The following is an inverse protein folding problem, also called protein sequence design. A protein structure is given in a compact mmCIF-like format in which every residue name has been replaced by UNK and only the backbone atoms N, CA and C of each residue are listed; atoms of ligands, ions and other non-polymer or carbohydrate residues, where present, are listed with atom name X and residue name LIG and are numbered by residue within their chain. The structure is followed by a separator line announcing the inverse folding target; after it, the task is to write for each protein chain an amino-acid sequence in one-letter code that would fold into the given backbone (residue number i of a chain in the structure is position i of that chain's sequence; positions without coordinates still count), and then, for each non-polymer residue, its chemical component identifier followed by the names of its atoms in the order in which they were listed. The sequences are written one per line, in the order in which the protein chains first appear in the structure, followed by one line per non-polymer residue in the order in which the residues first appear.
data_IF_878406443133
#
_entry.id   IF_878406443133
#
_cell.length_a   1.000
_cell.length_b   1.000
_cell.length_c   1.000
_cell.angle_alpha   90.00
_cell.angle_beta   90.00
_cell.angle_gamma   90.00
#
_symmetry.space_group_name_H-M   'P 1'
#
loop_
_entity.id
_entity.type
_entity.pdbx_description
1 polymer ?
#
# COMPACT_ATOMS: atom_id res chain seq x y z
N UNK A 1 -25.11 9.71 10.91
CA UNK A 1 -25.27 9.29 9.91
C UNK A 1 -24.31 8.27 9.81
N UNK A 2 -24.75 6.88 9.87
CA UNK A 2 -23.17 5.93 9.89
C UNK A 2 -22.07 6.08 8.83
N UNK A 3 -20.95 6.55 9.30
CA UNK A 3 -19.41 6.02 8.53
C UNK A 3 -19.69 5.25 7.83
N UNK A 4 -19.14 5.86 6.01
CA UNK A 4 -19.19 4.62 4.92
C UNK A 4 -17.25 4.57 5.47
N UNK A 5 -16.94 2.90 5.60
CA UNK A 5 -15.86 3.12 4.89
C UNK A 5 -15.25 2.51 3.93
N UNK A 6 -14.96 2.66 3.00
CA UNK A 6 -14.22 2.29 1.51
C UNK A 6 -12.63 1.44 1.90
N UNK A 7 -12.88 0.29 1.51
CA UNK A 7 -11.22 -0.54 2.17
C UNK A 7 -10.41 -0.49 0.60
N UNK A 8 -9.73 -0.08 0.21
CA UNK A 8 -8.50 -0.34 -0.86
C UNK A 8 -7.06 -1.35 -0.49
N UNK A 9 -7.16 -1.70 -1.15
CA UNK A 9 -6.01 -2.89 -1.83
C UNK A 9 -4.63 -2.15 -2.62
N UNK A 10 -3.62 -2.00 -2.39
CA UNK A 10 -2.30 -2.15 -3.23
C UNK A 10 -1.15 -2.96 -3.00
N UNK A 11 -0.33 -3.04 -4.41
CA UNK A 11 0.35 -4.27 -4.19
C UNK A 11 1.84 -3.04 -4.18
N UNK A 12 2.86 -3.42 -4.00
CA UNK A 12 4.30 -3.33 -4.15
C UNK A 12 5.06 -4.06 -4.31
N UNK A 13 5.45 -4.40 -5.59
CA UNK A 13 6.27 -5.34 -6.75
C UNK A 13 7.11 -4.97 -7.08
N UNK A 14 8.24 -5.50 -6.71
CA UNK A 14 9.91 -5.50 -6.47
C UNK A 14 10.33 -6.04 -7.55
N UNK A 15 11.23 -5.42 -8.41
CA UNK A 15 11.60 -6.48 -9.32
C UNK A 15 13.57 -6.20 -9.60
N UNK A 16 14.25 -6.58 -8.65
CA UNK A 16 15.58 -6.72 -8.14
C UNK A 16 15.63 -4.73 -7.99
N UNK A 17 16.39 -4.03 -8.67
CA UNK A 17 16.09 -2.21 -8.38
C UNK A 17 14.74 -1.43 -9.34
N UNK A 18 13.73 -2.46 -9.63
CA UNK A 18 12.74 -1.81 -10.29
C UNK A 18 11.14 -2.14 -9.43
N UNK A 19 10.72 -1.69 -9.55
CA UNK A 19 9.21 -1.19 -8.68
C UNK A 19 8.17 -1.27 -10.20
N UNK A 20 7.16 -1.86 -9.89
CA UNK A 20 6.12 -2.08 -10.77
C UNK A 20 4.86 -0.70 -10.22
N UNK A 21 4.48 0.06 -11.71
CA UNK A 21 3.90 1.02 -10.96
C UNK A 21 2.48 0.92 -12.44
N UNK A 22 1.48 1.68 -12.43
CA UNK A 22 0.26 1.84 -12.85
C UNK A 22 -0.09 3.24 -13.46
N UNK A 23 -0.05 3.65 -14.42
CA UNK A 23 -0.37 4.59 -15.06
C UNK A 23 -1.43 5.06 -15.43
N UNK A 24 -2.55 5.40 -14.12
CA UNK A 24 -3.62 5.39 -14.04
C UNK A 24 -4.75 6.82 -14.18
N UNK A 25 -5.96 7.08 -14.65
CA UNK A 25 -6.67 8.06 -14.64
C UNK A 25 -7.87 7.74 -14.36
N UNK A 26 -8.43 7.94 -13.01
CA UNK A 26 -9.30 8.01 -12.33
C UNK A 26 -10.26 8.87 -12.98
N UNK A 27 -11.61 8.62 -13.26
CA UNK A 27 -12.82 9.61 -13.61
C UNK A 27 -12.91 10.97 -12.99
N UNK A 28 -12.54 11.19 -12.04
CA UNK A 28 -12.37 12.26 -10.64
C UNK A 28 -11.00 13.14 -10.65
N UNK A 29 -10.42 12.29 -11.28
CA UNK A 29 -8.85 12.62 -11.27
C UNK A 29 -8.48 13.81 -12.45
N UNK A 30 -7.73 14.78 -11.74
CA UNK A 30 -7.49 16.17 -12.69
C UNK A 30 -6.81 15.98 -13.83
N UNK A 31 -5.42 14.89 -13.30
CA UNK A 31 -4.10 14.37 -14.51
C UNK A 31 -4.25 12.86 -14.42
N UNK A 32 -3.28 12.21 -15.10
CA UNK A 32 -2.80 11.10 -15.07
C UNK A 32 -1.77 10.93 -13.95
N UNK A 33 -1.90 9.71 -13.20
CA UNK A 33 -0.68 10.07 -12.27
C UNK A 33 -0.07 8.39 -11.86
N UNK A 34 1.11 8.12 -11.57
CA UNK A 34 1.73 6.94 -11.26
C UNK A 34 1.12 6.13 -9.57
N UNK A 35 0.57 5.38 -10.18
CA UNK A 35 0.16 4.97 -8.11
C UNK A 35 1.15 3.30 -8.23
N UNK A 36 0.88 2.51 -7.00
CA UNK A 36 1.12 1.14 -7.06
C UNK A 36 -0.51 0.67 -7.73
N UNK A 37 -0.31 -0.74 -8.22
CA UNK A 37 -1.15 -1.73 -8.58
C UNK A 37 -2.09 -1.47 -7.63
N UNK A 38 -3.35 -1.45 -8.33
CA UNK A 38 -4.38 -1.63 -6.97
C UNK A 38 -5.60 -0.81 -6.82
N UNK A 39 -6.92 -1.44 -5.79
CA UNK A 39 -8.28 -0.99 -6.21
C UNK A 39 -8.91 -1.36 -5.14
N UNK A 40 -10.49 -0.96 -4.92
CA UNK A 40 -11.49 -1.31 -3.87
C UNK A 40 -11.58 -2.43 -3.95
N UNK A 41 -11.41 -3.06 -2.53
CA UNK A 41 -12.22 -4.41 -2.22
C UNK A 41 -13.93 -4.37 -2.09
N UNK A 42 -14.11 -5.27 -3.51
CA UNK A 42 -15.37 -5.65 -3.38
C UNK A 42 -16.16 -6.44 -2.53
N UNK A 43 -17.80 -6.27 -2.23
CA UNK A 43 -18.45 -6.90 -1.49
C UNK A 43 -18.11 -8.49 -0.95
N UNK A 44 -17.74 -8.84 -0.18
CA UNK A 44 -17.77 -10.66 0.15
C UNK A 44 -16.10 -11.10 -0.35
N UNK A 45 -15.41 -9.93 -0.68
CA UNK A 45 -13.98 -10.77 -1.19
C UNK A 45 -12.94 -10.23 -0.14
N UNK A 46 -12.01 -11.42 0.15
CA UNK A 46 -10.53 -10.82 1.00
C UNK A 46 -9.81 -9.49 -0.11
N UNK A 47 -9.43 -9.00 1.47
CA UNK A 47 -8.36 -8.36 1.22
C UNK A 47 -7.40 -8.98 0.18
N UNK A 48 -6.73 -10.62 0.31
CA UNK A 48 -6.09 -10.90 -0.68
C UNK A 48 -6.95 -11.20 -1.86
N UNK A 49 -7.91 -11.52 -1.80
CA UNK A 49 -8.61 -11.93 -3.37
C UNK A 49 -8.86 -10.38 -4.24
N UNK A 50 -8.97 -9.26 -3.59
CA UNK A 50 -8.59 -8.50 -4.23
C UNK A 50 -7.15 -7.66 -4.65
N UNK A 51 -6.64 -7.84 -3.84
CA UNK A 51 -5.30 -7.61 -4.26
C UNK A 51 -4.90 -8.66 -5.36
N UNK A 52 -4.91 -9.79 -5.85
CA UNK A 52 -4.84 -10.75 -7.04
C UNK A 52 -5.55 -10.42 -7.72
N UNK A 53 -7.23 -10.16 -7.79
CA UNK A 53 -7.95 -9.65 -9.16
C UNK A 53 -7.45 -8.28 -9.51
N UNK A 54 -7.19 -6.95 -9.04
CA UNK A 54 -6.78 -5.41 -9.03
C UNK A 54 -5.26 -5.87 -10.11
N UNK A 55 -3.95 -6.38 -9.10
CA UNK A 55 -3.07 -6.76 -9.79
C UNK A 55 -3.00 -7.33 -10.98
N UNK A 56 -4.08 -8.30 -11.49
CA UNK A 56 -4.28 -9.12 -13.04
C UNK A 56 -4.78 -8.34 -13.99
N UNK A 57 -5.60 -7.56 -13.65
CA UNK A 57 -6.41 -6.61 -14.09
C UNK A 57 -5.91 -5.35 -14.38
N UNK A 58 -5.38 -4.70 -13.93
CA UNK A 58 -4.60 -3.43 -14.14
C UNK A 58 -3.58 -3.36 -14.79
N UNK A 59 -2.35 -4.83 -14.28
CA UNK A 59 -0.72 -5.21 -14.62
C UNK A 59 -0.81 -6.74 -15.63
N UNK A 60 -2.12 -7.24 -16.16
CA UNK A 60 -1.63 -8.85 -16.36
C UNK A 60 -0.63 -9.96 -15.43
N UNK A 61 -0.36 -9.64 -14.59
CA UNK A 61 0.54 -9.84 -13.52
C UNK A 61 -0.60 -11.37 -12.83
N UNK A 62 -0.25 -12.56 -12.57
CA UNK A 62 -0.49 -13.70 -11.96
C UNK A 62 -0.10 -13.64 -10.48
N UNK A 63 -0.29 -12.70 -9.60
CA UNK A 63 0.13 -12.82 -8.13
C UNK A 63 -0.30 -14.46 -7.10
N UNK A 64 1.06 -15.15 -6.89
CA UNK A 64 1.22 -16.78 -6.73
C UNK A 64 1.92 -16.07 -4.98
N UNK A 65 1.98 -15.52 -4.59
CA UNK A 65 2.11 -14.82 -3.57
C UNK A 65 1.66 -13.92 -2.81
N UNK A 66 0.80 -13.43 -2.34
CA UNK A 66 0.53 -12.02 -1.94
C UNK A 66 1.68 -11.51 -1.03
N UNK A 67 2.50 -12.41 -0.11
CA UNK A 67 3.34 -12.13 0.46
C UNK A 67 2.76 -11.77 2.11
N UNK A 68 3.55 -9.96 2.62
CA UNK A 68 2.53 -9.84 3.97
C UNK A 68 2.04 -8.03 3.59
N UNK A 69 1.50 -7.89 4.92
CA UNK A 69 1.02 -6.13 4.64
C UNK A 69 2.45 -5.73 4.99
N UNK A 70 2.29 -4.36 4.58
CA UNK A 70 3.74 -3.41 4.62
C UNK A 70 3.21 -2.19 5.80
N UNK A 71 2.31 -2.10 5.29
CA UNK A 71 1.09 -0.91 6.34
C UNK A 71 -0.26 -0.37 5.70
N UNK A 72 -1.04 0.34 7.01
CA UNK A 72 -2.40 0.57 6.56
C UNK A 72 -2.23 2.10 6.38
N UNK A 73 -2.90 2.64 5.45
CA UNK A 73 -3.30 4.28 5.92
C UNK A 73 -4.65 4.49 6.24
N UNK A 74 -5.33 5.24 6.79
CA UNK A 74 -6.36 6.27 6.91
C UNK A 74 -6.63 7.11 6.18
N UNK A 75 -7.32 7.46 5.24
CA UNK A 75 -7.60 8.57 4.37
C UNK A 75 -9.16 9.00 4.60
N UNK A 76 -9.19 10.33 5.11
CA UNK A 76 -10.63 10.55 5.00
C UNK A 76 -10.37 12.30 4.00
N UNK A 77 -11.23 11.56 2.70
CA UNK A 77 -11.44 12.94 1.94
C UNK A 77 -12.13 13.55 1.74
N UNK A 78 -13.03 13.42 2.94
CA UNK A 78 -14.43 14.19 2.91
C UNK A 78 -15.21 14.39 4.23
N UNK A 79 -15.81 16.29 4.36
CA UNK A 79 -16.22 16.25 5.07
C UNK A 79 -17.72 15.58 5.35
N UNK A 80 -17.99 14.86 4.45
CA UNK A 80 -18.85 13.88 4.04
C UNK A 80 -19.24 12.70 4.33
N UNK A 81 -18.32 12.34 5.66
CA UNK A 81 -18.30 10.87 6.51
C UNK A 81 -18.09 9.49 5.67
N UNK A 82 -16.95 9.86 4.60
CA UNK A 82 -16.32 8.37 4.00
C UNK A 82 -14.94 8.52 4.38
N UNK A 83 -14.92 7.32 5.00
CA UNK A 83 -13.56 7.07 5.22
C UNK A 83 -12.63 6.47 4.10
N UNK A 84 -11.60 6.25 3.82
CA UNK A 84 -10.95 5.26 3.57
C UNK A 84 -9.85 4.44 4.15
N UNK A 85 -9.58 2.79 3.75
CA UNK A 85 -8.51 2.16 4.79
C UNK A 85 -8.19 1.50 3.33
N UNK A 86 -6.73 1.77 3.15
CA UNK A 86 -6.12 1.36 2.23
C UNK A 86 -5.10 0.58 3.17
N UNK A 87 -5.20 -0.94 2.66
CA UNK A 87 -3.97 -1.97 2.85
C UNK A 87 -2.78 -2.22 1.72
N UNK A 88 -1.81 -2.08 1.89
CA UNK A 88 -0.35 -2.40 1.14
C UNK A 88 0.44 -3.42 1.10
N UNK A 89 0.56 -4.36 0.37
CA UNK A 89 0.88 -5.75 0.61
C UNK A 89 2.07 -5.38 -0.07
N UNK A 90 3.57 -6.33 0.35
CA UNK A 90 4.54 -6.41 -0.67
C UNK A 90 4.07 -7.88 -0.75
N UNK A 91 4.54 -7.89 -2.40
CA UNK A 91 4.05 -9.43 -3.19
C UNK A 91 5.46 -9.73 -3.45
N UNK A 92 5.65 -10.83 -2.94
CA UNK A 92 6.82 -11.81 -2.62
C UNK A 92 7.07 -12.56 -4.16
N UNK A 93 5.78 -13.37 -4.94
CA UNK A 93 5.64 -13.99 -6.17
C UNK A 93 4.72 -14.34 -6.94
N UNK A 94 5.21 -13.72 -8.33
CA UNK A 94 3.84 -13.87 -9.00
C UNK A 94 4.34 -14.47 -10.39
N UNK A 95 4.21 -14.44 -11.51
CA UNK A 95 3.97 -15.12 -12.99
C UNK A 95 3.57 -14.05 -13.92
N UNK A 96 3.63 -14.15 -15.35
CA UNK A 96 3.41 -13.68 -16.39
C UNK A 96 4.19 -12.50 -16.54
N UNK A 97 4.18 -11.55 -17.84
CA UNK A 97 4.33 -10.10 -18.43
C UNK A 97 3.69 -9.38 -18.36
N UNK A 98 3.97 -7.83 -17.74
CA UNK A 98 3.08 -7.00 -18.07
C UNK A 98 2.15 -6.60 -19.24
N UNK A 99 0.85 -6.72 -19.08
CA UNK A 99 0.29 -6.38 -20.16
C UNK A 99 -1.11 -6.14 -19.21
N UNK A 100 -1.38 -4.44 -19.81
CA UNK A 100 -2.53 -4.10 -19.44
C UNK A 100 -3.95 -4.32 -19.78
N UNK A 101 -4.67 -5.14 -18.87
CA UNK A 101 -5.96 -5.79 -19.43
C UNK A 101 -7.48 -4.80 -18.51
N UNK A 102 -7.46 -3.94 -17.99
CA UNK A 102 -7.80 -3.48 -16.93
C UNK A 102 -9.13 -3.19 -18.03
N UNK A 103 -10.45 -3.61 -16.81
CA UNK A 103 -11.59 -3.74 -17.67
C UNK A 103 -12.52 -2.32 -17.54
N UNK A 104 -11.91 -1.44 -16.55
CA UNK A 104 -12.53 -0.36 -16.10
C UNK A 104 -12.08 0.92 -16.93
N UNK A 105 -11.26 0.54 -17.49
CA UNK A 105 -10.46 1.59 -18.73
C UNK A 105 -9.79 3.01 -18.02
N UNK A 106 -9.30 2.57 -16.67
CA UNK A 106 -8.78 3.69 -15.68
C UNK A 106 -7.36 3.59 -15.99
N UNK A 107 -6.54 2.45 -16.88
CA UNK A 107 -5.42 2.21 -16.87
C UNK A 107 -4.57 2.59 -18.26
N UNK A 108 -3.79 3.22 -18.24
CA UNK A 108 -3.29 3.99 -19.10
C UNK A 108 -1.71 2.49 -19.55
N UNK A 109 -1.07 2.22 -18.69
CA UNK A 109 0.15 1.43 -18.75
C UNK A 109 0.29 1.15 -17.67
N UNK A 110 1.02 -0.69 -17.71
CA UNK A 110 1.43 -0.79 -16.41
C UNK A 110 3.05 -1.02 -16.82
N UNK A 111 4.17 -0.80 -16.26
CA UNK A 111 5.40 -0.82 -16.35
C UNK A 111 6.23 -1.26 -14.47
N UNK A 112 7.03 -1.89 -14.69
CA UNK A 112 8.34 -1.88 -13.93
C UNK A 112 9.54 -0.41 -14.44
N UNK A 113 9.49 0.24 -13.54
CA UNK A 113 10.49 1.32 -13.29
C UNK A 113 11.54 1.29 -12.66
N UNK A 114 12.97 1.83 -13.13
CA UNK A 114 13.49 2.09 -12.32
C UNK A 114 13.46 2.27 -10.65
N UNK A 115 14.15 2.06 -9.44
CA UNK A 115 13.79 2.42 -8.55
C UNK A 115 13.80 4.02 -7.93
N UNK A 116 14.74 4.73 -8.77
CA UNK A 116 14.58 5.92 -8.48
C UNK A 116 13.44 6.88 -9.49
N UNK A 117 13.18 6.72 -10.70
CA UNK A 117 12.12 6.62 -11.43
C UNK A 117 11.20 6.67 -10.80
N UNK A 118 10.81 5.25 -9.89
CA UNK A 118 9.59 4.89 -9.16
C UNK A 118 9.22 5.88 -8.03
N UNK A 119 9.96 6.03 -7.64
CA UNK A 119 10.48 7.24 -6.16
C UNK A 119 9.89 8.39 -7.25
N UNK A 120 10.31 9.10 -7.96
CA UNK A 120 10.12 10.42 -8.52
C UNK A 120 8.41 10.50 -9.01
N UNK A 121 8.47 9.46 -9.13
CA UNK A 121 6.47 9.43 -10.05
C UNK A 121 6.09 9.23 -9.26
N UNK A 122 6.06 8.46 -7.77
CA UNK A 122 5.40 8.43 -6.70
C UNK A 122 5.02 9.72 -6.24
N UNK A 123 5.88 10.31 -5.82
CA UNK A 123 6.41 11.91 -5.62
C UNK A 123 5.23 12.61 -5.95
N UNK A 124 5.09 12.54 -7.19
CA UNK A 124 3.85 12.74 -7.70
C UNK A 124 2.27 13.24 -7.69
N UNK A 125 1.80 11.65 -6.68
CA UNK A 125 0.87 11.05 -6.21
C UNK A 125 -0.02 12.45 -5.78
N UNK A 126 -1.18 12.82 -5.65
CA UNK A 126 -1.78 13.70 -5.58
C UNK A 126 -2.53 13.67 -3.82
N UNK A 127 -2.59 12.12 -3.26
CA UNK A 127 -2.86 11.56 -2.04
C UNK A 127 -1.37 11.64 -1.19
N UNK A 128 -0.79 12.65 -0.35
CA UNK A 128 -0.30 12.79 0.46
C UNK A 128 -0.27 11.24 1.38
N UNK A 129 -1.38 11.13 1.99
CA UNK A 129 -1.88 9.84 2.68
C UNK A 129 -0.87 8.19 2.21
N UNK A 130 -1.36 8.25 1.04
CA UNK A 130 -0.66 7.15 0.19
C UNK A 130 0.41 7.42 -0.21
N UNK A 131 1.30 8.71 -0.80
CA UNK A 131 2.50 8.81 -1.30
C UNK A 131 3.71 8.95 -0.27
N UNK A 132 3.27 9.43 0.53
CA UNK A 132 4.47 9.28 1.54
C UNK A 132 5.09 7.97 1.73
N UNK A 133 4.18 7.24 2.51
CA UNK A 133 4.19 5.54 2.76
C UNK A 133 4.93 4.95 1.98
N UNK A 134 4.46 4.99 0.66
CA UNK A 134 4.72 4.14 -0.97
C UNK A 134 6.05 4.56 -1.69
N UNK A 135 6.84 6.03 -1.31
CA UNK A 135 8.14 6.45 -1.65
C UNK A 135 9.07 5.88 0.04
N UNK A 136 8.77 5.35 0.70
CA UNK A 136 9.11 5.38 1.84
C UNK A 136 9.94 3.95 1.80
N UNK A 137 8.27 2.98 1.39
CA UNK A 137 8.47 1.56 1.63
C UNK A 137 9.73 0.94 0.17
N UNK A 138 9.43 1.78 -0.70
CA UNK A 138 10.73 1.72 -1.87
C UNK A 138 11.56 1.97 -1.20
N UNK A 139 11.83 3.27 -0.73
CA UNK A 139 13.41 3.37 -0.69
C UNK A 139 13.86 2.58 0.62
N UNK A 140 13.03 2.07 1.30
CA UNK A 140 13.48 1.16 2.36
C UNK A 140 13.98 -0.43 1.14
N UNK A 141 15.17 -0.76 1.35
CA UNK A 141 15.73 -1.65 0.77
C UNK A 141 15.20 -2.89 1.61
N UNK A 142 14.75 -3.89 0.87
CA UNK A 142 14.39 -5.08 1.34
C UNK A 142 15.88 -5.54 2.51
N UNK A 143 15.28 -5.52 3.99
CA UNK A 143 16.42 -6.37 5.06
C UNK A 143 16.90 -7.71 4.09
N UNK A 144 18.17 -7.92 4.22
CA UNK A 144 18.93 -9.05 4.17
C UNK A 144 18.84 -9.98 5.45
N UNK A 145 17.41 -10.24 5.70
CA UNK A 145 17.18 -11.21 6.86
C UNK A 145 18.27 -11.91 7.25
N UNK A 146 19.35 -11.45 8.45
CA UNK A 146 20.03 -12.87 8.79
C UNK A 146 19.26 -13.68 9.28
N UNK A 147 19.12 -14.64 9.01
CA UNK A 147 18.62 -15.99 9.45
C UNK A 147 19.82 -15.75 10.64
N UNK A 148 19.16 -15.71 12.20
CA UNK A 148 20.49 -15.88 13.55
C UNK A 148 20.04 -14.87 14.00
N UNK A 149 19.08 -14.36 15.28
CA UNK A 149 18.84 -14.00 16.52
C UNK A 149 18.16 -13.38 16.78
N UNK A 150 17.21 -13.56 17.80
CA UNK A 150 16.01 -13.26 18.65
C UNK A 150 16.40 -11.90 19.04
N UNK A 151 15.81 -11.17 18.25
CA UNK A 151 16.03 -9.40 18.74
C UNK A 151 15.22 -8.41 17.21
N UNK A 152 13.96 -7.87 18.15
CA UNK A 152 13.12 -6.91 17.05
C UNK A 152 13.68 -6.30 16.41
N UNK A 153 13.99 -6.47 15.23
CA UNK A 153 14.85 -5.66 13.89
C UNK A 153 13.80 -4.73 13.31
N UNK A 154 14.10 -3.48 13.48
CA UNK A 154 12.94 -2.17 12.75
C UNK A 154 13.62 -2.22 11.50
N UNK A 155 12.66 -2.04 10.17
CA UNK A 155 13.43 -1.69 9.55
C UNK A 155 13.81 -0.09 9.16
N UNK A 156 13.86 0.20 8.03
CA UNK A 156 14.36 1.99 8.14
C UNK A 156 13.23 2.84 7.62
N UNK A 157 12.23 1.76 7.02
CA UNK A 157 10.76 2.55 6.51
C UNK A 157 10.26 3.52 8.04
N UNK A 158 9.86 2.42 8.82
CA UNK A 158 9.88 2.53 10.44
C UNK A 158 10.29 3.41 11.14
N UNK A 159 11.48 4.04 10.70
CA UNK A 159 12.37 5.00 11.55
C UNK A 159 12.37 6.41 10.56
N UNK A 160 11.94 6.05 8.91
CA UNK A 160 11.55 6.99 8.40
C UNK A 160 10.33 8.29 9.27
N UNK A 161 9.36 7.16 9.35
CA UNK A 161 7.88 7.41 9.69
C UNK A 161 7.70 8.16 11.06
N UNK A 162 8.71 7.44 12.05
CA UNK A 162 9.29 8.61 12.93
C UNK A 162 9.59 9.53 13.20
N UNK A 163 10.44 10.07 12.28
CA UNK A 163 11.02 11.46 12.31
C UNK A 163 10.01 12.46 11.86
N UNK A 164 9.17 12.09 11.06
CA UNK A 164 8.20 12.84 10.51
C UNK A 164 6.88 13.61 11.01
N UNK A 165 6.31 12.05 11.65
CA UNK A 165 4.86 12.03 12.21
C UNK A 165 5.10 12.11 14.10
N UNK A 166 6.04 11.90 14.31
CA UNK A 166 6.52 12.14 16.02
C UNK A 166 5.52 10.90 16.71
N UNK A 167 5.76 9.87 16.14
CA UNK A 167 4.82 8.33 16.56
C UNK A 167 5.87 7.60 17.17
N UNK A 168 6.31 7.84 18.43
CA UNK A 168 7.25 6.92 19.54
C UNK A 168 6.53 5.42 20.01
N UNK A 169 6.58 4.54 18.80
CA UNK A 169 5.87 3.39 19.40
C UNK A 169 6.38 2.56 20.80
N UNK A 170 6.95 2.92 21.60
CA UNK A 170 7.83 2.82 22.61
C UNK A 170 6.88 2.50 24.15
N UNK A 171 5.78 4.00 23.99
CA UNK A 171 4.97 3.75 25.12
C UNK A 171 3.73 2.84 25.46
N UNK A 172 3.65 2.01 24.89
CA UNK A 172 2.83 0.80 25.41
C UNK A 172 3.05 -0.68 26.03
N UNK A 173 4.28 -0.23 26.64
CA UNK A 173 4.50 -1.67 27.78
C UNK A 173 3.96 -1.56 28.97
N UNK A 174 3.30 -0.58 29.31
CA UNK A 174 2.73 -0.34 30.72
C UNK A 174 1.42 -1.48 30.77
N UNK A 175 1.74 -2.47 31.68
CA UNK A 175 0.57 -3.15 32.47
C UNK A 175 -0.54 -2.32 32.58
N UNK A 176 -1.54 -3.02 32.25
CA UNK A 176 -3.01 -2.19 32.57
C UNK A 176 -3.02 -2.48 34.29
N UNK A 177 -2.89 -1.81 34.79
CA UNK A 177 -3.49 -1.64 36.06
C UNK A 177 -4.74 -0.71 36.27
N UNK A 178 -5.77 -0.60 35.43
CA UNK A 178 -6.90 -0.14 35.23
C UNK A 178 -7.88 -1.24 35.69
N UNK A 179 -9.08 -1.40 36.43
CA UNK A 179 -10.36 -1.87 36.71
C UNK A 179 -10.92 -1.55 35.18
N UNK A 180 -11.65 -2.67 34.63
CA UNK A 180 -12.51 -2.43 33.04
C UNK A 180 -13.43 -1.64 33.59
N UNK A 181 -13.66 -0.72 32.79
CA UNK A 181 -14.97 0.40 32.36
C UNK A 181 -15.76 -0.31 31.61
N UNK A 182 -17.02 -0.92 32.03
CA UNK A 182 -17.90 -1.19 30.81
C UNK A 182 -18.24 0.64 30.27
N UNK A 183 -18.14 0.21 29.08
CA UNK A 183 -18.97 1.06 27.91
C UNK A 183 -20.26 0.91 27.42
N UNK A 184 -20.68 1.83 27.46
CA UNK A 184 -22.67 2.33 27.22
C UNK A 184 -23.01 1.80 26.19
#
# INVERSE_FOLDING_TARGET
MAQKTCLIVAALVRRGEEVLLVHQQGADDAAPSWALPGGVVEPEEPLTGALLREVREETGLEVTDPGHLLYVVQHDPSAEGRQTLAFVFAVTAWRGETRVADPDNLILGARFLPLAEAMEALESLPWPTMREPSVAFCAARPGRARCGGTGGGRTAATNWWRGRVGWDGEKNSGRPTGRPVHVK
#
